data_IF_298378271843
#
_entry.id   IF_298378271843
#
_cell.length_a   1.000
_cell.length_b   1.000
_cell.length_c   1.000
_cell.angle_alpha   90.00
_cell.angle_beta   90.00
_cell.angle_gamma   90.00
#
_symmetry.space_group_name_H-M   'P 1'
#
loop_
_entity.id
_entity.type
_entity.pdbx_description
1 polymer ?
#
# COMPACT_ATOMS: atom_id res chain seq x y z
N UNK A 1 12.30 2.30 5.60
CA UNK A 1 13.13 1.14 4.84
C UNK A 1 12.43 0.75 3.06
N UNK A 2 13.22 0.75 2.89
CA UNK A 2 13.23 0.96 1.23
C UNK A 2 12.41 -0.09 0.71
N UNK A 3 12.33 0.32 -0.83
CA UNK A 3 11.39 -0.18 -1.77
C UNK A 3 12.09 -1.41 -2.25
N UNK A 4 11.10 -2.41 -2.66
CA UNK A 4 11.87 -3.44 -3.35
C UNK A 4 11.55 -3.01 -5.13
N UNK A 5 11.91 -3.36 -5.94
CA UNK A 5 11.83 -2.74 -7.66
C UNK A 5 11.17 -4.75 -7.94
N UNK A 6 10.25 -4.46 -9.12
CA UNK A 6 9.61 -5.67 -9.34
C UNK A 6 10.66 -6.56 -9.82
N UNK A 7 11.83 -6.61 -9.62
CA UNK A 7 13.28 -7.31 -10.11
C UNK A 7 13.25 -8.15 -8.55
N UNK A 8 13.31 -7.92 -8.22
CA UNK A 8 13.64 -8.09 -6.33
C UNK A 8 14.69 -7.28 -5.67
N UNK A 9 15.36 -6.03 -6.59
CA UNK A 9 16.21 -5.41 -6.17
C UNK A 9 15.74 -4.57 -4.71
N UNK A 10 16.40 -4.13 -3.82
CA UNK A 10 16.12 -3.17 -3.35
C UNK A 10 16.53 -1.43 -4.09
N UNK A 11 15.78 -0.66 -3.82
CA UNK A 11 16.15 0.82 -4.34
C UNK A 11 17.10 1.21 -3.25
N UNK A 12 18.06 1.92 -3.58
CA UNK A 12 19.18 2.87 -2.91
C UNK A 12 18.58 3.88 -2.27
N UNK A 13 19.28 4.25 -1.23
CA UNK A 13 19.08 5.95 -0.57
C UNK A 13 19.72 7.21 -1.40
N UNK A 14 19.09 8.17 -1.71
CA UNK A 14 19.86 8.92 -2.74
C UNK A 14 18.97 10.26 -3.47
N UNK A 15 16.92 10.18 -3.03
CA UNK A 15 16.70 10.81 -3.95
C UNK A 15 15.10 10.86 -3.19
N UNK A 16 14.14 11.04 -4.14
CA UNK A 16 12.47 10.98 -3.04
C UNK A 16 11.95 9.66 -3.26
N UNK A 17 10.71 9.62 -2.85
CA UNK A 17 9.71 8.42 -2.85
C UNK A 17 10.51 6.84 -3.09
N UNK A 18 11.19 6.57 -1.98
CA UNK A 18 12.61 5.60 -2.32
C UNK A 18 12.35 4.64 -1.04
N UNK A 19 10.54 4.87 -0.38
CA UNK A 19 10.04 4.22 0.58
C UNK A 19 8.92 3.01 0.36
N UNK A 20 8.81 1.81 0.85
CA UNK A 20 8.28 1.32 1.38
C UNK A 20 6.54 1.85 1.65
N UNK A 21 6.02 2.03 1.04
CA UNK A 21 4.63 2.51 1.57
C UNK A 21 3.47 1.08 1.86
N UNK A 22 3.84 0.17 1.68
CA UNK A 22 3.62 -1.37 2.77
C UNK A 22 4.37 -1.22 4.11
N UNK A 23 5.62 -0.51 4.10
CA UNK A 23 6.12 -0.81 5.42
C UNK A 23 5.58 -0.34 6.71
N UNK A 24 5.05 -1.65 7.79
CA UNK A 24 4.75 -1.03 8.79
C UNK A 24 5.84 -0.18 10.06
N UNK A 25 6.59 -0.33 9.90
CA UNK A 25 8.11 0.52 10.49
C UNK A 25 8.12 1.96 9.78
N UNK A 26 7.72 2.39 8.75
CA UNK A 26 8.14 3.11 7.99
C UNK A 26 6.24 4.16 7.91
N UNK A 27 5.33 3.85 8.06
CA UNK A 27 4.30 3.86 8.74
C UNK A 27 4.11 4.57 10.09
N UNK A 28 4.60 3.72 10.99
CA UNK A 28 4.64 4.10 12.55
C UNK A 28 5.61 5.77 12.49
N UNK A 29 6.25 5.68 11.50
CA UNK A 29 7.57 7.19 11.60
C UNK A 29 6.81 8.33 10.61
N UNK A 30 6.21 7.90 9.57
CA UNK A 30 4.71 8.75 9.37
C UNK A 30 4.37 9.31 10.22
N UNK A 31 3.08 8.48 10.77
CA UNK A 31 2.23 8.84 11.84
C UNK A 31 2.84 9.04 13.12
N UNK A 32 4.15 9.23 13.68
CA UNK A 32 4.82 9.47 14.80
C UNK A 32 5.14 11.30 14.23
N UNK A 33 5.86 11.90 13.08
CA UNK A 33 5.77 12.84 12.80
C UNK A 33 4.98 13.52 12.82
N UNK A 34 3.67 13.19 12.10
CA UNK A 34 2.42 13.65 11.29
C UNK A 34 1.81 14.70 12.71
N UNK A 35 1.89 13.11 14.00
CA UNK A 35 1.00 13.54 14.88
C UNK A 35 1.76 14.70 15.99
N UNK A 36 3.25 14.57 16.28
CA UNK A 36 3.93 16.03 16.58
C UNK A 36 3.36 17.51 15.24
N UNK A 37 3.96 17.35 13.95
CA UNK A 37 2.95 18.52 13.76
C UNK A 37 1.62 18.84 13.73
N UNK A 38 0.48 18.18 13.67
CA UNK A 38 -0.64 18.33 14.18
C UNK A 38 -0.77 19.06 15.80
N UNK A 39 0.00 18.40 16.77
CA UNK A 39 -0.16 18.61 18.03
C UNK A 39 0.48 20.11 18.07
N UNK A 40 1.57 20.78 17.33
CA UNK A 40 1.81 22.29 17.44
C UNK A 40 1.24 22.63 16.83
N UNK A 41 1.02 22.86 15.52
CA UNK A 41 0.73 23.52 14.74
C UNK A 41 -1.11 23.30 13.98
N UNK A 42 -1.81 22.60 14.85
CA UNK A 42 -3.38 21.80 14.48
C UNK A 42 -4.31 23.34 14.89
N UNK A 43 -4.01 23.93 15.56
CA UNK A 43 -4.44 24.95 15.83
C UNK A 43 -4.36 26.93 15.31
N UNK A 44 -3.08 26.43 15.27
CA UNK A 44 -2.25 27.86 14.53
C UNK A 44 -3.24 28.71 13.07
N UNK A 45 -3.45 30.10 13.76
CA UNK A 45 -4.76 30.48 12.49
C UNK A 45 -4.12 30.94 11.38
N UNK A 46 -2.67 30.82 11.26
CA UNK A 46 -1.70 30.92 10.07
C UNK A 46 -1.80 29.82 8.88
N UNK A 47 -2.27 28.61 9.36
CA UNK A 47 -2.58 26.89 8.70
C UNK A 47 -3.82 26.79 8.05
N UNK A 48 -3.59 27.12 6.80
CA UNK A 48 -4.85 27.14 5.84
C UNK A 48 -5.08 26.17 5.53
N UNK A 49 -4.28 24.98 5.35
CA UNK A 49 -4.55 23.93 4.73
C UNK A 49 -3.00 22.74 5.36
N UNK A 50 -3.41 21.55 4.92
CA UNK A 50 -2.53 20.63 5.15
C UNK A 50 -2.17 19.92 3.56
N UNK A 51 -1.21 19.62 3.26
CA UNK A 51 -0.53 18.51 2.29
C UNK A 51 -0.44 17.48 2.76
N UNK A 52 -1.02 15.96 2.31
CA UNK A 52 -0.56 14.89 2.59
C UNK A 52 0.58 14.38 1.47
N UNK A 53 1.55 14.09 2.29
CA UNK A 53 2.74 13.36 1.53
C UNK A 53 2.99 14.46 -0.23
N UNK A 54 3.88 13.99 -0.91
CA UNK A 54 3.88 14.60 -2.33
C UNK A 54 4.13 13.36 -3.23
N UNK A 55 3.04 13.81 -4.06
CA UNK A 55 2.74 12.60 -5.52
C UNK A 55 2.93 11.08 -4.90
N UNK A 56 1.56 10.60 -5.05
CA UNK A 56 2.17 8.86 -4.89
C UNK A 56 1.95 8.38 -6.15
N UNK A 57 3.51 7.64 -6.22
CA UNK A 57 3.83 6.73 -7.60
C UNK A 57 3.97 5.31 -6.82
N UNK A 58 5.01 5.09 -6.94
CA UNK A 58 5.89 4.07 -6.80
C UNK A 58 5.72 2.86 -5.60
N UNK A 59 5.22 1.63 -6.15
CA UNK A 59 4.79 1.00 -5.36
C UNK A 59 6.54 0.04 -5.10
N UNK A 60 6.23 -0.73 -4.36
CA UNK A 60 6.73 -2.04 -3.74
C UNK A 60 6.51 -3.59 -3.89
N UNK A 61 7.17 -4.55 -3.73
CA UNK A 61 7.52 -5.48 -4.08
C UNK A 61 8.50 -6.35 -2.75
N UNK A 62 8.43 -5.51 -1.80
CA UNK A 62 8.95 -5.89 -0.31
C UNK A 62 8.10 -7.19 0.04
N UNK A 63 8.66 -7.84 1.16
CA UNK A 63 7.93 -8.76 1.89
C UNK A 63 6.80 -8.07 2.79
N UNK A 64 6.90 -7.31 3.32
CA UNK A 64 5.73 -6.41 3.81
C UNK A 64 4.09 -6.22 2.36
N UNK A 65 4.63 -5.71 1.21
CA UNK A 65 3.63 -5.68 0.09
C UNK A 65 2.78 -6.77 -0.40
N UNK A 66 3.65 -8.18 -0.15
CA UNK A 66 3.29 -9.67 -0.02
C UNK A 66 2.03 -9.88 0.75
N UNK A 67 2.70 -9.90 2.03
CA UNK A 67 1.80 -9.96 3.11
C UNK A 67 0.35 -9.12 2.87
N UNK A 68 0.37 -7.77 2.42
CA UNK A 68 -1.05 -6.64 2.53
C UNK A 68 -1.56 -7.12 1.19
N UNK A 69 -1.07 -7.56 0.12
CA UNK A 69 -1.27 -7.97 -0.77
C UNK A 69 -2.57 -9.49 -0.73
N UNK A 70 -1.34 -10.54 -0.08
CA UNK A 70 -2.50 -11.61 0.27
C UNK A 70 -3.46 -11.19 0.84
N UNK A 71 -3.70 -10.50 2.09
CA UNK A 71 -4.43 -10.52 2.69
C UNK A 71 -5.51 -9.59 2.31
N UNK A 72 -5.44 -8.35 1.66
CA UNK A 72 -6.05 -7.37 0.30
C UNK A 72 -6.77 -8.39 -0.32
N UNK A 73 -6.34 -9.42 -1.18
CA UNK A 73 -7.42 -10.63 -1.70
C UNK A 73 -7.77 -11.16 -1.26
N UNK A 74 -7.53 -12.16 0.29
CA UNK A 74 -8.67 -12.24 1.26
C UNK A 74 -9.81 -11.84 1.73
N UNK A 75 -9.21 -10.79 1.70
CA UNK A 75 -10.72 -10.07 2.25
C UNK A 75 -11.22 -8.92 0.98
N UNK A 76 -10.94 -9.39 0.24
CA UNK A 76 -11.91 -9.10 -1.44
C UNK A 76 -12.54 -10.39 -2.22
N UNK A 77 -11.69 -11.17 -1.78
CA UNK A 77 -12.84 -12.67 -2.27
C UNK A 77 -13.17 -13.58 -1.55
N UNK A 78 -12.59 -13.34 -0.23
CA UNK A 78 -13.05 -14.32 0.53
C UNK A 78 -12.70 -15.99 0.96
N UNK A 79 -12.40 -16.81 -0.83
CA UNK A 79 -12.04 -17.77 -0.35
C UNK A 79 -11.06 -17.58 -2.32
N UNK A 80 -10.61 -18.74 -2.14
CA UNK A 80 -9.90 -19.04 -3.14
C UNK A 80 -10.71 -19.57 -4.33
N UNK A 81 -11.75 -20.58 -4.22
CA UNK A 81 -12.39 -20.63 -5.36
C UNK A 81 -13.31 -19.97 -5.75
N UNK A 82 -13.65 -18.69 -5.17
CA UNK A 82 -13.92 -17.47 -5.12
C UNK A 82 -13.05 -17.01 -6.44
N UNK A 83 -12.00 -16.55 -5.66
CA UNK A 83 -11.00 -15.57 -6.54
C UNK A 83 -10.33 -16.99 -8.19
N UNK A 84 -10.20 -18.23 -7.52
CA UNK A 84 -9.78 -19.13 -8.71
C UNK A 84 -11.20 -19.02 -10.30
N UNK A 85 -12.53 -19.13 -9.54
CA UNK A 85 -13.22 -18.60 -10.78
C UNK A 85 -13.42 -17.43 -11.32
N UNK A 86 -13.40 -16.53 -10.68
CA UNK A 86 -13.27 -15.27 -11.06
C UNK A 86 -12.33 -14.79 -11.92
N UNK A 87 -11.27 -15.29 -12.33
CA UNK A 87 -9.92 -14.91 -12.85
C UNK A 87 -10.07 -15.93 -13.77
N UNK A 88 -10.43 -17.00 -13.63
CA UNK A 88 -10.38 -18.17 -14.68
C UNK A 88 -9.23 -19.21 -15.00
N UNK A 89 -8.35 -19.49 -13.41
CA UNK A 89 -7.36 -20.11 -13.09
C UNK A 89 -7.29 -21.23 -13.54
N UNK A 90 -8.22 -22.13 -13.94
CA UNK A 90 -8.28 -23.59 -14.54
C UNK A 90 -7.49 -23.10 -16.10
N UNK A 91 -7.64 -22.47 -16.65
CA UNK A 91 -6.94 -21.81 -18.17
C UNK A 91 -5.36 -21.79 -17.82
N UNK A 92 -4.86 -22.76 -18.26
CA UNK A 92 -2.83 -22.96 -18.29
C UNK A 92 -2.68 -23.22 -16.99
N UNK A 93 -3.36 -24.50 -16.04
CA UNK A 93 -3.43 -24.74 -14.47
C UNK A 93 -2.85 -23.67 -13.70
N UNK A 94 -3.22 -22.44 -13.81
CA UNK A 94 -2.94 -21.52 -13.03
C UNK A 94 -3.53 -21.44 -11.53
N UNK A 95 -4.43 -22.69 -11.20
CA UNK A 95 -4.96 -22.59 -10.14
C UNK A 95 -4.83 -23.09 -8.64
N UNK A 96 -4.73 -21.85 -8.39
CA UNK A 96 -4.59 -22.01 -6.76
C UNK A 96 -4.88 -22.40 -5.55
N UNK A 97 -3.96 -23.47 -4.50
CA UNK A 97 -4.37 -23.76 -3.18
C UNK A 97 -4.32 -22.91 -1.74
N UNK A 98 -2.77 -22.73 -2.19
CA UNK A 98 -3.15 -21.67 -0.80
C UNK A 98 -2.55 -20.05 -1.14
N UNK A 99 -3.04 -18.88 -0.66
CA UNK A 99 -2.40 -17.79 -0.69
C UNK A 99 -1.50 -17.29 -1.27
N UNK A 100 -0.48 -17.68 -0.33
CA UNK A 100 1.28 -17.27 -0.40
C UNK A 100 1.33 -17.74 -2.22
N UNK A 101 0.77 -18.76 -2.54
CA UNK A 101 1.01 -19.19 -3.76
C UNK A 101 1.09 -17.91 -4.92
N UNK A 102 0.15 -16.97 -5.01
CA UNK A 102 -0.48 -15.64 -5.99
C UNK A 102 0.61 -14.91 -5.85
N UNK A 103 1.48 -14.43 -6.30
CA UNK A 103 2.30 -13.78 -7.27
C UNK A 103 2.10 -12.46 -6.88
N UNK A 104 3.04 -11.34 -6.49
CA UNK A 104 3.39 -10.22 -6.70
C UNK A 104 4.33 -9.79 -7.24
N UNK A 105 4.65 -9.74 -8.89
CA UNK A 105 5.83 -9.56 -9.14
C UNK A 105 5.56 -8.18 -10.25
N UNK A 106 4.41 -8.13 -10.68
CA UNK A 106 4.27 -7.18 -11.86
C UNK A 106 4.55 -6.92 -12.95
N UNK A 107 4.41 -8.65 -13.14
CA UNK A 107 4.54 -9.45 -15.03
C UNK A 107 3.40 -9.33 -15.52
N UNK A 108 3.08 -9.70 -16.71
CA UNK A 108 1.79 -9.80 -16.87
C UNK A 108 1.68 -11.32 -17.27
N UNK A 109 0.30 -11.81 -17.61
CA UNK A 109 -0.31 -12.82 -17.44
C UNK A 109 -1.59 -12.59 -16.86
N UNK A 110 -2.44 -13.22 -15.83
CA UNK A 110 -3.50 -14.01 -15.70
C UNK A 110 -4.33 -11.97 -15.51
N UNK A 111 -5.36 -11.60 -16.35
CA UNK A 111 -6.04 -10.36 -16.59
C UNK A 111 -6.41 -10.24 -15.31
N UNK A 112 -7.03 -10.75 -14.29
CA UNK A 112 -7.52 -10.64 -13.09
C UNK A 112 -6.49 -10.99 -12.03
N UNK A 113 -5.46 -11.15 -11.90
CA UNK A 113 -4.40 -10.96 -11.15
C UNK A 113 -3.75 -9.32 -11.64
N UNK A 114 -3.53 -8.89 -13.06
CA UNK A 114 -3.09 -7.70 -13.05
C UNK A 114 -4.06 -6.43 -12.69
N UNK A 115 -4.87 -6.71 -13.26
CA UNK A 115 -6.24 -5.80 -12.73
C UNK A 115 -6.29 -5.77 -10.70
N UNK A 116 -6.39 -7.07 -10.39
CA UNK A 116 -6.18 -7.16 -9.02
C UNK A 116 -4.95 -6.49 -8.44
N UNK A 117 -3.85 -6.72 -9.02
CA UNK A 117 -2.34 -6.00 -8.45
C UNK A 117 -2.48 -4.37 -8.47
N UNK A 118 -3.29 -3.99 -10.11
CA UNK A 118 -3.94 -2.01 -9.69
C UNK A 118 -4.42 -1.50 -8.64
N UNK A 119 -5.28 -2.42 -8.09
CA UNK A 119 -6.76 -1.78 -7.23
C UNK A 119 -6.05 -2.41 -5.61
N UNK A 120 -4.87 -3.38 -5.86
CA UNK A 120 -4.24 -3.47 -4.37
C UNK A 120 -3.11 -2.02 -4.26
N UNK A 121 -2.44 -1.63 -5.29
CA UNK A 121 -1.67 -0.70 -5.27
C UNK A 121 -2.58 0.48 -4.98
N UNK A 122 -3.43 1.26 -5.22
CA UNK A 122 -4.52 1.97 -5.06
C UNK A 122 -4.49 1.54 -3.62
N UNK A 123 -5.62 0.53 -3.53
CA UNK A 123 -6.04 0.59 -1.98
C UNK A 123 -4.97 0.91 -0.56
N UNK A 124 -4.00 0.19 -1.14
CA UNK A 124 -2.44 0.51 -0.42
C UNK A 124 -1.93 2.13 0.04
N UNK A 125 -2.20 2.57 -0.96
CA UNK A 125 -1.35 4.10 -0.81
C UNK A 125 -2.84 5.46 -0.43
N UNK A 126 -4.05 4.60 -0.85
CA UNK A 126 -5.70 5.13 -0.01
C UNK A 126 -5.00 4.50 1.59
N UNK A 127 -4.76 3.32 2.15
CA UNK A 127 -4.24 3.45 3.30
C UNK A 127 -3.50 4.30 3.99
N UNK A 128 -2.26 3.90 3.29
CA UNK A 128 -1.25 4.53 3.57
C UNK A 128 -1.22 6.50 4.16
N UNK A 129 -1.89 7.36 2.90
CA UNK A 129 -3.02 8.08 3.02
C UNK A 129 -3.59 8.74 4.46
N UNK A 130 -4.71 7.33 4.78
CA UNK A 130 -5.56 7.25 6.19
C UNK A 130 -4.35 7.40 6.90
N UNK A 131 -3.65 6.41 7.44
CA UNK A 131 -2.91 6.82 8.23
C UNK A 131 -2.34 7.98 8.74
N UNK A 132 -1.56 8.90 8.08
CA UNK A 132 -1.73 10.37 8.09
C UNK A 132 -2.70 11.37 9.04
N UNK A 133 -3.67 11.27 7.88
CA UNK A 133 -5.07 11.90 7.80
C UNK A 133 -5.43 11.63 9.38
N UNK A 134 -5.93 10.58 9.58
CA UNK A 134 -5.91 9.81 10.77
C UNK A 134 -5.32 10.63 12.26
N UNK A 135 -4.14 10.41 11.88
CA UNK A 135 -3.18 11.08 12.61
C UNK A 135 -3.28 12.66 13.31
N UNK A 136 -3.46 13.06 12.36
CA UNK A 136 -3.44 14.79 11.88
C UNK A 136 -4.92 15.27 12.40
N UNK A 137 -6.21 14.41 12.00
CA UNK A 137 -7.37 15.09 12.22
C UNK A 137 -8.13 15.07 13.81
N UNK A 138 -6.89 14.13 15.02
CA UNK A 138 -6.83 13.59 16.00
C UNK A 138 -6.45 15.30 16.86
N UNK A 139 -5.95 16.21 16.19
CA UNK A 139 -5.19 17.50 16.75
C UNK A 139 -5.57 18.46 15.70
N UNK A 140 -6.20 18.74 14.90
CA UNK A 140 -6.75 20.20 14.28
C UNK A 140 -8.07 19.95 14.51
N UNK A 141 -8.13 21.59 14.52
CA UNK A 141 -9.44 22.76 14.68
C UNK A 141 -9.98 21.73 13.40
N UNK A 142 -11.32 21.26 13.99
CA UNK A 142 -12.58 20.94 13.20
C UNK A 142 -12.70 22.51 11.86
N UNK A 143 -12.89 21.51 10.69
CA UNK A 143 -13.20 22.60 9.49
C UNK A 143 -14.79 22.07 9.13
#
# INVERSE_FOLDING_TARGET
MLRIRADGRPVQHGNRRQFSYASPLYRKFCRAIVTRLAKRFGHNPDVIGWQIDNEYTNESFGPAAHRQFHQWLKRRFGSLAALNRDWTTAYWSQTYTAWNQIPLNGRPGNPGLMLAHRQFVTATWLSFQRNQLDALRAHIAPW
#
